data_IF_793896224468
#
_entry.id   IF_793896224468
#
_cell.length_a   1.000
_cell.length_b   1.000
_cell.length_c   1.000
_cell.angle_alpha   90.00
_cell.angle_beta   90.00
_cell.angle_gamma   90.00
#
_symmetry.space_group_name_H-M   'P 1'
#
loop_
_entity.id
_entity.type
_entity.pdbx_description
1 polymer ?
#
# COMPACT_ATOMS: atom_id res chain seq x y z
N UNK A 1 -22.05 -5.32 -10.31
CA UNK A 1 -22.83 -4.58 -9.92
C UNK A 1 -22.39 -3.15 -9.56
N UNK A 2 -21.93 -1.81 -10.54
CA UNK A 2 -21.96 -0.70 -10.39
C UNK A 2 -23.08 -0.13 -9.67
N UNK A 3 -23.48 0.31 -8.11
CA UNK A 3 -23.94 0.53 -7.66
C UNK A 3 -24.94 1.77 -7.87
N UNK A 4 -26.07 1.78 -8.85
CA UNK A 4 -26.69 3.03 -9.50
C UNK A 4 -27.34 3.55 -8.78
N UNK A 5 -27.21 4.11 -7.62
CA UNK A 5 -28.26 4.78 -6.40
C UNK A 5 -27.05 5.44 -5.94
N UNK A 6 -27.72 6.77 -5.78
CA UNK A 6 -27.14 8.51 -5.75
C UNK A 6 -26.71 8.10 -3.56
N UNK A 7 -25.37 7.76 -4.20
CA UNK A 7 -24.62 8.04 -2.78
C UNK A 7 -24.39 9.06 -2.49
N UNK A 8 -24.94 10.10 -2.07
CA UNK A 8 -24.63 11.78 -2.09
C UNK A 8 -23.04 11.65 -1.33
N UNK A 9 -22.01 11.67 -2.13
CA UNK A 9 -21.07 11.76 -1.63
C UNK A 9 -20.63 13.25 -0.95
N UNK A 10 -20.22 13.27 -0.20
CA UNK A 10 -19.40 14.70 0.51
C UNK A 10 -18.27 14.79 -0.03
N UNK A 11 -18.15 15.84 -1.05
CA UNK A 11 -16.82 15.86 -2.13
C UNK A 11 -16.02 16.34 -1.05
N UNK A 12 -16.28 17.43 -0.21
CA UNK A 12 -16.26 18.67 0.95
C UNK A 12 -14.97 17.82 2.05
N UNK A 13 -16.08 16.85 2.37
CA UNK A 13 -15.31 15.98 3.51
C UNK A 13 -14.59 14.91 2.69
N UNK A 14 -14.22 14.15 1.54
CA UNK A 14 -13.56 13.27 0.69
C UNK A 14 -11.83 14.90 0.79
N UNK A 15 -12.37 15.66 0.02
CA UNK A 15 -10.84 16.28 -0.02
C UNK A 15 -9.79 16.94 1.36
N UNK A 16 -11.21 17.45 2.21
CA UNK A 16 -10.53 17.42 3.86
C UNK A 16 -9.70 16.48 4.00
N UNK A 17 -10.18 15.16 3.86
CA UNK A 17 -9.42 14.00 4.33
C UNK A 17 -8.42 13.73 3.48
N UNK A 18 -7.90 13.48 2.20
CA UNK A 18 -7.17 13.46 1.44
C UNK A 18 -6.34 14.85 1.80
N UNK A 19 -6.53 15.94 2.02
CA UNK A 19 -5.23 16.92 2.44
C UNK A 19 -4.76 16.87 3.41
N UNK A 20 -5.43 16.27 4.79
CA UNK A 20 -5.31 16.06 6.09
C UNK A 20 -4.23 14.68 6.32
N UNK A 21 -4.79 13.83 5.70
CA UNK A 21 -4.15 12.53 5.23
C UNK A 21 -2.74 12.35 4.65
N UNK A 22 -2.52 12.98 3.42
CA UNK A 22 -1.44 12.81 2.76
C UNK A 22 -0.83 14.64 2.23
N UNK A 23 -1.62 15.71 2.08
CA UNK A 23 -0.94 16.44 1.70
C UNK A 23 -0.07 17.07 2.69
N UNK A 24 -0.65 17.24 4.27
CA UNK A 24 0.09 17.99 5.00
C UNK A 24 1.25 16.87 5.52
N UNK A 25 1.33 15.89 5.67
CA UNK A 25 2.57 15.66 6.32
C UNK A 25 3.48 15.26 4.96
N UNK A 26 2.96 14.74 3.82
CA UNK A 26 3.91 15.25 2.91
C UNK A 26 4.63 16.23 3.02
N UNK A 27 3.91 18.21 3.01
CA UNK A 27 4.64 19.11 2.71
C UNK A 27 5.72 19.24 4.84
N UNK A 28 5.41 18.94 5.57
CA UNK A 28 6.07 18.72 6.56
C UNK A 28 7.11 17.96 6.27
N UNK A 29 7.43 16.55 6.16
CA UNK A 29 8.17 15.96 5.55
C UNK A 29 9.09 16.59 4.63
N UNK A 30 8.98 17.42 3.56
CA UNK A 30 9.95 18.03 2.93
C UNK A 30 10.71 19.06 3.61
N UNK A 31 9.32 20.11 4.16
CA UNK A 31 10.51 21.11 5.06
C UNK A 31 11.58 20.27 6.21
N UNK A 32 10.82 19.36 7.13
CA UNK A 32 11.58 19.20 7.64
C UNK A 32 12.72 18.26 6.81
N UNK A 33 12.59 17.91 5.95
CA UNK A 33 14.11 17.82 4.70
C UNK A 33 15.11 18.55 4.30
N UNK A 34 14.47 19.69 3.91
CA UNK A 34 15.11 20.80 3.66
C UNK A 34 15.63 21.45 4.54
N UNK A 35 14.95 21.58 5.99
CA UNK A 35 15.63 22.07 7.21
C UNK A 35 16.56 21.26 7.96
N UNK A 36 16.82 20.06 7.99
CA UNK A 36 17.84 18.96 7.79
C UNK A 36 19.03 18.95 6.91
N UNK A 37 19.13 19.63 6.01
CA UNK A 37 19.86 19.84 5.05
C UNK A 37 20.33 18.30 4.02
N UNK A 38 19.71 17.61 3.78
CA UNK A 38 20.04 15.94 3.39
C UNK A 38 20.76 14.90 4.10
N UNK A 39 21.06 15.73 5.79
CA UNK A 39 21.60 14.73 6.39
C UNK A 39 21.14 13.64 7.46
N UNK A 40 19.01 13.53 7.07
CA UNK A 40 18.60 12.72 7.33
C UNK A 40 18.53 11.34 6.27
N UNK A 41 19.26 11.38 5.66
CA UNK A 41 19.13 10.11 4.40
C UNK A 41 20.14 8.69 5.05
N UNK A 42 21.35 9.18 6.11
CA UNK A 42 22.37 8.74 6.61
C UNK A 42 21.41 8.11 7.65
N UNK A 43 20.77 8.70 8.75
CA UNK A 43 19.72 8.40 9.72
C UNK A 43 18.51 7.46 9.20
N UNK A 44 17.89 7.35 7.91
CA UNK A 44 16.95 6.65 7.51
C UNK A 44 17.36 5.37 6.76
N UNK A 45 18.89 5.60 6.45
CA UNK A 45 19.53 3.69 6.07
C UNK A 45 19.88 2.70 7.42
N UNK A 46 20.05 3.48 8.75
CA UNK A 46 19.58 3.19 10.11
C UNK A 46 18.23 2.59 11.05
N UNK A 47 18.52 3.73 11.77
CA UNK A 47 17.29 4.08 12.27
C UNK A 47 15.92 4.09 11.80
N UNK A 48 15.61 4.75 10.54
CA UNK A 48 14.86 4.34 10.03
C UNK A 48 14.34 3.48 9.38
N UNK A 49 15.02 2.52 9.23
CA UNK A 49 14.29 1.48 8.11
C UNK A 49 13.96 0.92 9.37
N UNK A 50 14.03 0.57 10.69
CA UNK A 50 13.72 0.11 12.02
C UNK A 50 12.28 0.24 12.36
N UNK A 51 12.84 2.14 12.66
CA UNK A 51 11.00 2.71 12.92
C UNK A 51 9.89 2.46 11.74
N UNK A 52 10.93 2.73 10.53
CA UNK A 52 9.02 2.32 9.67
C UNK A 52 8.87 0.83 9.59
N UNK A 53 9.81 -0.24 10.09
CA UNK A 53 9.38 -1.49 10.08
C UNK A 53 8.76 -1.94 11.39
N UNK A 54 8.70 -0.87 12.60
CA UNK A 54 7.98 -1.03 13.65
C UNK A 54 6.41 -0.31 13.25
N UNK A 55 6.67 1.09 12.62
CA UNK A 55 5.63 1.76 13.03
C UNK A 55 4.33 1.28 11.62
N UNK A 56 5.14 0.57 10.57
CA UNK A 56 4.28 -0.51 9.63
C UNK A 56 3.80 -2.12 10.44
N UNK A 57 4.32 -2.57 11.70
CA UNK A 57 4.07 -3.64 12.49
C UNK A 57 2.81 -2.63 13.20
N UNK A 58 2.90 -1.75 13.83
CA UNK A 58 1.96 -1.29 14.96
C UNK A 58 0.62 -0.73 13.98
N UNK A 59 1.02 -0.55 12.68
CA UNK A 59 -0.19 -0.02 11.55
C UNK A 59 -0.94 -1.40 11.29
N UNK A 60 -0.15 -2.20 11.25
CA UNK A 60 -1.01 -3.74 10.66
C UNK A 60 -1.60 -4.79 11.60
N UNK A 61 -0.90 -4.18 13.14
CA UNK A 61 -1.60 -4.86 14.32
C UNK A 61 -3.08 -4.04 15.13
N UNK A 62 -3.24 -2.50 14.75
CA UNK A 62 -3.71 -2.01 14.82
C UNK A 62 -5.73 -1.98 14.17
N UNK A 63 -5.17 -2.43 12.64
CA UNK A 63 -5.91 -2.97 10.98
C UNK A 63 -6.10 -4.26 11.69
N UNK A 64 -5.80 -4.99 11.83
CA UNK A 64 -5.86 -6.52 12.79
C UNK A 64 -7.05 -6.44 13.83
N UNK A 65 -6.62 -5.63 15.41
CA UNK A 65 -7.61 -5.63 16.41
C UNK A 65 -9.08 -4.97 15.87
N UNK A 66 -9.20 -4.02 14.39
CA UNK A 66 -10.44 -3.73 14.30
C UNK A 66 -11.36 -4.93 14.03
N UNK A 67 -10.48 -5.72 13.08
CA UNK A 67 -11.48 -6.70 12.33
C UNK A 67 -11.69 -8.34 13.33
N UNK A 68 -10.74 -8.49 14.50
CA UNK A 68 -10.74 -9.57 15.49
C UNK A 68 -12.03 -9.39 15.63
N UNK A 69 -12.64 -8.51 16.43
CA UNK A 69 -13.94 -8.77 16.90
C UNK A 69 -15.27 -9.10 15.89
N UNK A 70 -14.82 -9.00 14.65
CA UNK A 70 -15.83 -9.45 13.52
C UNK A 70 -15.53 -10.73 13.29
N UNK A 71 -14.52 -11.48 13.56
CA UNK A 71 -14.46 -12.98 13.30
C UNK A 71 -15.04 -13.60 13.91
N UNK A 72 -16.17 -14.06 13.72
CA UNK A 72 -16.66 -15.39 13.77
C UNK A 72 -16.42 -16.20 12.99
N UNK A 73 -15.93 -17.16 13.19
CA UNK A 73 -15.47 -18.65 12.04
C UNK A 73 -16.66 -18.86 11.28
N UNK A 74 -17.48 -18.10 10.69
CA UNK A 74 -18.57 -18.51 9.70
C UNK A 74 -18.34 -18.78 8.27
N UNK A 75 -18.77 -19.41 7.80
CA UNK A 75 -18.21 -19.54 6.03
C UNK A 75 -18.48 -18.12 5.72
N UNK A 76 -19.45 -17.03 5.75
CA UNK A 76 -19.20 -15.84 5.04
C UNK A 76 -17.96 -15.24 4.99
N UNK A 77 -17.64 -15.26 6.52
CA UNK A 77 -16.30 -14.39 6.48
C UNK A 77 -15.28 -15.19 5.87
N UNK A 78 -14.86 -16.49 5.56
CA UNK A 78 -14.04 -16.66 5.07
C UNK A 78 -14.63 -16.99 2.90
N UNK A 79 -15.71 -16.15 2.89
CA UNK A 79 -15.72 -15.96 1.90
C UNK A 79 -15.34 -14.44 1.29
N UNK A 80 -15.62 -13.30 2.43
CA UNK A 80 -14.89 -12.08 2.15
C UNK A 80 -13.79 -12.02 2.59
N UNK A 81 -12.86 -13.21 2.92
CA UNK A 81 -11.62 -12.85 2.96
C UNK A 81 -10.99 -13.04 1.77
N UNK A 82 -11.63 -14.17 1.14
CA UNK A 82 -10.94 -14.90 -0.39
C UNK A 82 -11.59 -13.71 -1.57
N UNK A 83 -12.30 -13.40 -1.09
CA UNK A 83 -12.47 -11.66 -2.45
C UNK A 83 -11.51 -11.09 -2.29
N UNK A 84 -11.38 -10.22 -0.64
CA UNK A 84 -10.79 -9.30 -0.16
C UNK A 84 -9.21 -9.68 -0.64
N UNK A 85 -8.87 -10.69 -0.39
CA UNK A 85 -6.85 -11.16 -1.03
C UNK A 85 -7.04 -11.39 -2.63
N UNK A 86 -7.78 -11.40 -3.79
CA UNK A 86 -8.09 -11.75 -4.86
C UNK A 86 -7.93 -10.41 -5.10
N UNK A 87 -8.98 -9.43 -4.71
CA UNK A 87 -9.18 -8.26 -4.90
C UNK A 87 -7.84 -7.26 -4.82
N UNK A 88 -7.42 -7.10 -4.04
CA UNK A 88 -5.95 -6.42 -3.10
C UNK A 88 -5.10 -7.37 -4.38
N UNK A 89 -4.80 -8.65 -4.53
CA UNK A 89 -3.70 -9.34 -5.21
C UNK A 89 -3.95 -8.89 -6.70
N UNK A 90 -5.25 -8.59 -7.45
CA UNK A 90 -5.23 -8.42 -9.11
C UNK A 90 -5.05 -6.88 -8.93
N UNK A 91 -5.37 -6.11 -8.05
CA UNK A 91 -5.09 -5.35 -7.99
C UNK A 91 -3.75 -4.05 -8.26
N UNK A 92 -2.57 -4.72 -7.21
CA UNK A 92 -1.29 -4.92 -7.55
C UNK A 92 -0.78 -5.08 -8.68
N UNK A 93 -1.45 -6.82 -9.29
CA UNK A 93 -0.78 -7.52 -10.40
C UNK A 93 -1.32 -6.69 -11.79
N UNK A 94 -2.46 -5.96 -12.00
CA UNK A 94 -3.02 -5.48 -13.13
C UNK A 94 -1.91 -3.95 -13.02
N UNK A 95 -1.33 -3.39 -11.90
CA UNK A 95 -0.12 -1.92 -11.77
C UNK A 95 1.00 -2.53 -12.38
N UNK A 96 1.59 -4.09 -11.42
CA UNK A 96 2.53 -4.45 -12.38
C UNK A 96 2.50 -4.57 -13.92
N UNK A 97 1.27 -5.15 -14.28
CA UNK A 97 1.44 -5.83 -15.93
C UNK A 97 1.18 -4.56 -16.72
N UNK A 98 0.49 -3.12 -15.72
CA UNK A 98 0.46 -1.80 -16.62
C UNK A 98 1.66 -1.55 -16.64
N UNK A 99 3.00 -1.42 -15.64
CA UNK A 99 3.95 -1.00 -15.85
C UNK A 99 4.97 -1.44 -17.01
N UNK A 100 4.69 -3.07 -17.29
CA UNK A 100 5.35 -3.40 -18.33
C UNK A 100 5.47 -3.21 -19.42
N UNK A 101 4.28 -2.67 -20.25
CA UNK A 101 3.65 -1.89 -21.06
C UNK A 101 4.10 -0.70 -21.03
N UNK A 102 4.89 0.10 -20.41
CA UNK A 102 5.41 1.61 -20.18
C UNK A 102 7.46 0.67 -20.86
N UNK A 103 7.63 1.81 -21.86
CA UNK A 103 8.91 2.01 -22.31
C UNK A 103 10.01 2.39 -21.50
N UNK A 104 11.05 2.20 -21.57
CA UNK A 104 12.17 2.89 -20.66
C UNK A 104 11.65 2.52 -19.14
N UNK A 105 11.15 1.45 -18.65
CA UNK A 105 10.98 1.92 -17.42
C UNK A 105 11.82 1.62 -16.26
N UNK A 106 11.86 2.80 -15.28
CA UNK A 106 12.99 2.66 -14.52
C UNK A 106 12.45 1.70 -13.31
N UNK A 107 13.21 1.26 -12.30
CA UNK A 107 12.37 0.63 -11.26
C UNK A 107 11.76 1.26 -10.25
N UNK A 108 12.11 2.82 -9.83
CA UNK A 108 11.17 3.60 -9.15
C UNK A 108 9.55 3.86 -10.24
N UNK A 109 9.59 3.93 -11.28
CA UNK A 109 8.16 4.34 -12.56
C UNK A 109 7.54 2.64 -11.96
N UNK A 110 7.97 2.09 -12.31
CA UNK A 110 7.14 0.55 -11.69
C UNK A 110 6.98 0.20 -10.48
N UNK A 111 7.34 0.60 -9.51
CA UNK A 111 7.38 0.70 -7.96
C UNK A 111 6.18 1.70 -7.89
N UNK A 112 5.80 2.71 -8.43
CA UNK A 112 5.07 3.77 -8.74
C UNK A 112 3.52 3.43 -8.81
N UNK A 113 3.74 3.09 -10.57
CA UNK A 113 2.68 2.25 -10.93
C UNK A 113 2.03 0.84 -9.59
N UNK A 114 2.51 0.14 -9.64
CA UNK A 114 2.11 -0.90 -8.78
C UNK A 114 1.61 -0.18 -7.68
N UNK A 115 1.76 0.78 -6.71
CA UNK A 115 1.23 1.16 -5.75
C UNK A 115 0.32 2.29 -6.12
N UNK A 116 0.04 3.00 -7.36
CA UNK A 116 -0.57 4.12 -7.74
C UNK A 116 -2.04 2.71 -8.36
N UNK A 117 -1.55 2.03 -8.16
CA UNK A 117 -3.01 1.46 -8.94
C UNK A 117 -3.09 -0.07 -7.91
N UNK A 118 -2.31 -0.29 -6.81
CA UNK A 118 -2.80 -1.17 -5.48
C UNK A 118 -2.75 -0.82 -4.65
N UNK A 119 -2.19 0.61 -4.04
CA UNK A 119 -2.66 1.31 -2.40
C UNK A 119 -4.05 2.16 -3.01
N UNK A 120 -5.09 2.00 -3.03
CA UNK A 120 -6.32 2.75 -2.84
C UNK A 120 -6.37 3.29 -1.66
N UNK A 121 -7.16 4.25 -1.37
CA UNK A 121 -7.53 5.40 -0.18
C UNK A 121 -8.66 4.35 0.44
N UNK A 122 -8.44 3.56 1.05
CA UNK A 122 -9.55 2.36 1.48
C UNK A 122 -9.76 3.21 2.88
N UNK A 123 -9.69 4.23 3.97
CA UNK A 123 -10.04 4.83 4.64
C UNK A 123 -11.41 5.96 4.64
N UNK A 124 -10.89 6.62 3.14
CA UNK A 124 -11.87 7.24 3.15
C UNK A 124 -13.24 5.77 2.76
N UNK A 125 -13.05 4.70 2.28
CA UNK A 125 -14.03 4.82 1.94
C UNK A 125 -15.02 3.62 3.09
N UNK A 126 -13.82 3.39 3.74
CA UNK A 126 -13.95 3.00 5.42
C UNK A 126 -15.41 3.91 6.07
N UNK A 127 -15.26 5.49 5.77
CA UNK A 127 -15.33 6.46 6.63
C UNK A 127 -16.69 6.57 6.11
N UNK A 128 -16.79 6.40 4.44
CA UNK A 128 -18.49 6.13 3.60
C UNK A 128 -19.32 5.12 4.51
N UNK A 129 -18.64 3.79 4.74
CA UNK A 129 -18.99 2.68 5.08
C UNK A 129 -19.79 2.79 6.69
N UNK A 130 -18.83 3.23 7.00
CA UNK A 130 -19.50 3.42 8.38
C UNK A 130 -20.60 4.39 8.77
N UNK A 131 -20.76 5.68 7.93
CA UNK A 131 -21.26 7.23 8.10
C UNK A 131 -22.75 7.16 7.23
N UNK A 132 -22.60 6.17 6.18
CA UNK A 132 -23.99 5.39 5.37
C UNK A 132 -24.41 3.84 5.47
N UNK A 133 -23.57 3.23 6.20
CA UNK A 133 -23.89 1.41 5.75
C UNK A 133 -23.89 1.22 7.56
N UNK A 134 -24.71 0.11 7.65
CA UNK A 134 -24.71 -0.94 8.21
C UNK A 134 -23.09 -1.08 8.60
N UNK A 135 -23.17 -1.62 9.76
CA UNK A 135 -21.34 -1.89 10.60
C UNK A 135 -21.29 -3.19 9.36
N UNK A 136 -21.62 -4.17 9.04
CA UNK A 136 -21.47 -5.13 8.33
C UNK A 136 -20.41 -4.86 7.09
N UNK A 137 -20.67 -3.75 6.43
CA UNK A 137 -20.17 -3.36 5.13
C UNK A 137 -18.99 -2.26 5.47
N UNK A 138 -18.68 -2.55 6.33
CA UNK A 138 -17.12 -1.64 7.12
C UNK A 138 -15.93 -2.73 7.05
N UNK A 139 -16.60 -4.35 7.26
CA UNK A 139 -15.48 -5.29 7.59
C UNK A 139 -15.15 -5.64 6.05
N UNK A 140 -15.72 -5.72 5.31
CA UNK A 140 -14.60 -5.89 3.67
C UNK A 140 -13.95 -4.99 3.64
N UNK A 141 -14.23 -3.93 4.02
CA UNK A 141 -13.21 -2.79 3.77
C UNK A 141 -11.78 -2.72 4.64
N UNK A 142 -12.37 -2.92 5.89
CA UNK A 142 -11.14 -3.55 7.36
C UNK A 142 -9.81 -4.55 6.61
N UNK A 143 -10.66 -5.50 5.87
CA UNK A 143 -9.87 -6.33 5.75
C UNK A 143 -9.70 -6.32 4.08
N UNK A 144 -9.72 -5.62 3.61
CA UNK A 144 -8.94 -5.30 2.22
C UNK A 144 -7.60 -4.32 2.95
N UNK A 145 -8.38 -3.60 3.70
CA UNK A 145 -6.71 -2.65 4.60
C UNK A 145 -5.92 -3.35 5.59
N UNK A 146 -6.37 -4.55 6.01
CA UNK A 146 -5.66 -5.47 6.44
C UNK A 146 -4.58 -6.17 5.61
N UNK A 147 -5.21 -6.75 4.39
CA UNK A 147 -4.22 -7.01 3.10
C UNK A 147 -3.77 -6.68 2.76
N UNK A 148 -3.82 -5.10 2.23
CA UNK A 148 -3.62 -4.12 1.64
C UNK A 148 -1.97 -3.59 2.13
N UNK A 149 -1.54 -3.47 3.21
CA UNK A 149 -0.43 -2.83 4.39
C UNK A 149 0.98 -3.83 4.37
N UNK A 150 0.57 -5.69 4.21
CA UNK A 150 1.86 -6.51 4.57
C UNK A 150 2.03 -6.83 2.87
N UNK A 151 0.95 -6.37 1.68
CA UNK A 151 0.91 -6.84 0.60
C UNK A 151 2.07 -5.46 0.16
N UNK A 152 1.54 -4.35 0.55
CA UNK A 152 2.29 -3.15 0.01
C UNK A 152 3.39 -3.38 0.44
N UNK A 153 3.81 -4.20 2.01
CA UNK A 153 5.45 -3.84 2.16
C UNK A 153 6.37 -4.91 1.99
N UNK A 154 5.57 -5.84 1.47
CA UNK A 154 6.91 -6.95 0.69
C UNK A 154 7.31 -6.34 -0.83
N UNK A 155 6.33 -5.84 -1.70
CA UNK A 155 6.79 -5.06 -2.57
C UNK A 155 8.22 -4.88 -2.69
N UNK A 156 8.49 -3.85 -2.12
CA UNK A 156 9.90 -3.18 -1.93
C UNK A 156 11.31 -4.02 -2.10
N UNK A 157 11.23 -5.27 -0.63
CA UNK A 157 11.90 -6.04 -0.68
C UNK A 157 11.64 -7.22 -1.91
N UNK A 158 10.83 -7.86 -2.74
CA UNK A 158 10.56 -8.50 -3.25
C UNK A 158 11.61 -8.07 -4.81
N UNK A 159 11.24 -6.53 -5.42
CA UNK A 159 11.95 -5.64 -6.32
C UNK A 159 13.65 -6.49 -5.80
N UNK A 160 14.54 -6.05 -4.67
CA UNK A 160 15.75 -6.00 -3.75
C UNK A 160 16.32 -7.59 -4.45
N UNK A 161 15.25 -8.69 -3.78
CA UNK A 161 15.63 -9.92 -3.84
C UNK A 161 15.78 -10.09 -5.16
N UNK A 162 15.11 -9.70 -6.63
CA UNK A 162 15.07 -10.07 -8.15
C UNK A 162 16.55 -9.26 -8.51
N UNK A 163 16.60 -8.41 -7.83
CA UNK A 163 17.90 -7.52 -8.49
C UNK A 163 19.26 -8.31 -7.54
N UNK A 164 19.77 -8.82 -6.51
CA UNK A 164 20.60 -9.45 -6.13
C UNK A 164 20.50 -11.04 -6.65
N UNK A 165 19.60 -11.16 -7.35
CA UNK A 165 19.34 -12.70 -8.06
C UNK A 165 19.43 -12.44 -9.35
N UNK A 166 19.64 -10.95 -10.00
CA UNK A 166 20.30 -11.07 -11.54
C UNK A 166 21.56 -10.67 -11.57
N UNK A 167 21.93 -9.98 -10.13
CA UNK A 167 23.69 -9.69 -10.27
C UNK A 167 24.68 -10.99 -10.14
N UNK A 168 23.89 -11.97 -9.23
CA UNK A 168 24.22 -13.02 -8.99
C UNK A 168 24.25 -14.11 -9.69
N UNK A 169 23.12 -13.80 -11.32
CA UNK A 169 23.33 -14.47 -12.13
C UNK A 169 24.32 -13.69 -13.80
N UNK A 170 24.65 -13.15 -13.50
CA UNK A 170 26.22 -11.67 -14.26
C UNK A 170 27.55 -11.94 -13.67
N UNK A 171 27.82 -12.96 -12.63
CA UNK A 171 29.48 -12.97 -12.22
C UNK A 171 30.57 -12.97 -12.99
N UNK A 172 30.06 -13.99 -14.64
CA UNK A 172 31.56 -14.04 -15.09
C UNK A 172 31.43 -13.72 -16.61
N UNK A 173 31.08 -13.06 -17.19
CA UNK A 173 30.89 -13.32 -18.83
C UNK A 173 32.13 -12.26 -19.34
N UNK A 174 32.07 -11.12 -18.29
CA UNK A 174 33.21 -10.08 -19.25
C UNK A 174 34.78 -10.17 -18.84
N UNK A 175 35.38 -11.48 -17.70
CA UNK A 175 36.70 -11.54 -17.36
C UNK A 175 37.39 -12.92 -18.73
N UNK A 176 36.90 -13.02 -19.57
CA UNK A 176 37.77 -13.91 -20.56
C UNK A 176 37.79 -13.27 -22.18
N UNK A 177 38.38 -12.08 -22.02
CA UNK A 177 38.64 -11.53 -23.71
C UNK A 177 39.19 -10.39 -23.54
N UNK A 178 40.47 -10.68 -22.65
CA UNK A 178 41.78 -10.14 -22.87
C UNK A 178 43.22 -11.31 -22.97
#
# INVERSE_FOLDING_TARGET
MIVGQAVVIDYTALVIQLLLMVTIPSILGMVLYDWTGGKTVGFSKGIGGLTSKLALFIVIFFNGSLVAPAIQLSWDIVQMIAVALLMVVSAYGLGYIGALVVPNRTREVMIAMIYSVGMRNASCGLVIAITYFPPAVAVPIALLMLFQQPIAATIPNLFKFFEERKALRQPQTAFRAE
#
